data_IF_314847385349
#
_entry.id   IF_314847385349
#
_cell.length_a   1.000
_cell.length_b   1.000
_cell.length_c   1.000
_cell.angle_alpha   90.00
_cell.angle_beta   90.00
_cell.angle_gamma   90.00
#
_symmetry.space_group_name_H-M   'P 1'
#
loop_
_entity.id
_entity.type
_entity.pdbx_description
1 polymer ?
#
# COMPACT_ATOMS: atom_id res chain seq x y z
N UNK A 1 19.86 9.03 7.76
CA UNK A 1 18.76 8.04 7.19
C UNK A 1 19.58 6.32 7.04
N UNK A 2 19.78 5.75 8.20
CA UNK A 2 20.16 4.52 8.02
C UNK A 2 19.90 3.86 7.18
N UNK A 3 19.70 3.69 5.80
CA UNK A 3 18.90 2.82 4.98
C UNK A 3 19.41 1.49 5.10
N UNK A 4 18.81 0.99 6.05
CA UNK A 4 18.25 -0.55 6.28
C UNK A 4 17.65 -1.24 5.07
N UNK A 5 18.71 -1.73 3.85
CA UNK A 5 18.03 -2.01 2.69
C UNK A 5 17.30 -3.47 2.87
N UNK A 6 17.00 -4.13 3.82
CA UNK A 6 16.06 -5.22 4.30
C UNK A 6 14.74 -4.99 4.84
N UNK A 7 14.79 -3.43 5.61
CA UNK A 7 13.18 -3.33 6.23
C UNK A 7 12.22 -3.64 5.37
N UNK A 8 11.09 -4.02 5.88
CA UNK A 8 9.63 -4.22 5.73
C UNK A 8 9.03 -3.00 5.06
N UNK A 9 8.04 -2.97 4.28
CA UNK A 9 7.53 -1.78 3.49
C UNK A 9 6.44 -1.41 4.95
N UNK A 10 6.09 -2.34 5.57
CA UNK A 10 5.68 -1.16 7.33
C UNK A 10 6.64 -0.73 7.99
N UNK A 11 7.80 -1.12 7.92
CA UNK A 11 8.73 -0.46 8.87
C UNK A 11 9.76 0.96 8.19
N UNK A 12 9.44 0.84 6.91
CA UNK A 12 9.92 1.76 5.90
C UNK A 12 9.02 3.00 6.13
N UNK A 13 7.63 3.21 6.33
CA UNK A 13 6.40 3.72 6.31
C UNK A 13 6.31 3.79 8.33
N UNK A 14 6.66 3.58 8.81
CA UNK A 14 6.12 3.99 10.15
C UNK A 14 6.00 4.90 11.10
N UNK A 15 6.75 5.66 10.38
CA UNK A 15 6.68 7.29 10.83
C UNK A 15 6.00 8.04 9.90
N UNK A 16 5.23 7.85 8.83
CA UNK A 16 4.10 8.37 8.26
C UNK A 16 2.78 8.28 8.89
N UNK A 17 2.30 9.44 9.18
CA UNK A 17 0.96 10.02 9.62
C UNK A 17 0.74 10.01 8.43
N UNK A 18 -0.80 9.13 9.13
CA UNK A 18 -2.04 9.11 8.38
C UNK A 18 -2.69 10.43 8.01
N UNK A 19 -3.14 11.03 7.36
CA UNK A 19 -3.57 12.46 6.77
C UNK A 19 -5.13 12.43 6.58
N UNK A 20 -5.46 11.36 6.84
CA UNK A 20 -6.87 11.17 6.15
C UNK A 20 -7.49 10.81 7.61
N UNK A 21 -9.13 10.78 7.55
CA UNK A 21 -10.13 11.18 8.79
C UNK A 21 -10.35 9.41 9.34
N UNK A 22 -9.68 9.73 10.40
CA UNK A 22 -10.05 8.21 10.76
C UNK A 22 -11.39 7.47 11.33
N UNK A 23 -12.39 8.28 10.73
CA UNK A 23 -13.94 7.40 10.87
C UNK A 23 -14.16 7.56 9.42
N UNK A 24 -13.55 8.03 8.63
CA UNK A 24 -13.98 7.86 7.19
C UNK A 24 -13.01 6.94 6.09
N UNK A 25 -11.97 6.15 6.99
CA UNK A 25 -10.67 4.99 6.45
C UNK A 25 -11.82 3.71 6.67
N UNK A 26 -11.45 2.88 5.57
CA UNK A 26 -12.09 1.39 5.69
C UNK A 26 -10.87 0.37 5.23
N UNK A 27 -9.55 0.97 5.36
CA UNK A 27 -8.10 0.47 5.12
C UNK A 27 -6.98 1.54 5.51
N UNK A 28 -6.39 0.10 6.28
CA UNK A 28 -5.19 0.92 6.67
C UNK A 28 -4.12 1.97 5.29
N UNK A 29 -3.58 2.97 5.77
CA UNK A 29 -2.86 3.58 4.88
C UNK A 29 -1.73 2.65 4.21
N UNK A 30 -1.41 2.14 4.89
CA UNK A 30 0.34 0.88 4.42
C UNK A 30 -0.51 0.15 3.64
N UNK A 31 -1.78 -0.49 3.71
CA UNK A 31 -2.00 -1.33 3.05
C UNK A 31 -2.77 -0.74 1.47
N UNK A 32 -2.86 -0.02 1.49
CA UNK A 32 -2.99 0.94 0.60
C UNK A 32 -2.00 1.51 -0.49
N UNK A 33 -0.63 1.64 0.36
CA UNK A 33 0.87 1.78 0.11
C UNK A 33 1.14 0.68 -0.65
N UNK A 34 0.63 -0.52 0.23
CA UNK A 34 1.60 -1.39 -0.66
C UNK A 34 0.81 -2.36 -1.64
N UNK A 35 -0.73 -2.19 -2.04
CA UNK A 35 -1.30 -2.21 -2.98
C UNK A 35 -0.53 -1.80 -4.37
N UNK A 36 -0.64 -0.25 -3.51
CA UNK A 36 -0.13 0.49 -4.76
C UNK A 36 1.78 0.35 -5.81
N UNK A 37 2.15 0.03 -4.56
CA UNK A 37 3.45 -0.46 -5.13
C UNK A 37 3.35 -1.39 -5.69
N UNK A 38 3.14 -2.32 -5.56
CA UNK A 38 2.61 -3.95 -6.34
C UNK A 38 2.07 -3.32 -7.81
N UNK A 39 1.15 -2.58 -7.74
CA UNK A 39 -0.03 -2.74 -9.07
C UNK A 39 1.03 -1.96 -10.03
N UNK A 40 1.79 -0.19 -9.58
CA UNK A 40 2.64 -0.27 -9.89
C UNK A 40 3.63 -0.91 -10.61
N UNK A 41 4.10 -1.33 -10.13
CA UNK A 41 5.49 -2.73 -9.95
C UNK A 41 5.17 -3.44 -11.34
N UNK A 42 3.74 -3.93 -11.35
CA UNK A 42 3.27 -4.57 -12.41
C UNK A 42 2.80 -3.77 -13.62
N UNK A 43 2.91 -2.36 -13.61
CA UNK A 43 2.59 -1.63 -14.94
C UNK A 43 1.49 -1.11 -15.05
N UNK A 44 0.20 -0.80 -13.43
CA UNK A 44 -0.69 0.06 -13.10
C UNK A 44 -0.06 1.49 -13.44
N UNK A 45 -0.89 2.09 -14.18
CA UNK A 45 -0.50 3.74 -14.48
C UNK A 45 -1.69 4.69 -14.12
N UNK A 46 -2.78 4.33 -14.11
CA UNK A 46 -3.69 5.09 -13.45
C UNK A 46 -4.12 4.37 -11.84
N UNK A 47 -5.12 5.13 -10.79
CA UNK A 47 -5.64 4.62 -9.84
C UNK A 47 -6.59 3.76 -9.79
N UNK A 48 -7.13 3.83 -10.67
CA UNK A 48 -8.63 2.80 -11.41
C UNK A 48 -7.65 1.35 -11.88
N UNK A 49 -6.44 1.48 -12.08
CA UNK A 49 -5.91 0.49 -12.46
C UNK A 49 -5.47 -0.62 -11.31
N UNK A 50 -5.06 0.44 -10.35
CA UNK A 50 -4.26 0.09 -8.75
C UNK A 50 -5.44 -0.89 -7.81
N UNK A 51 -6.63 -0.04 -8.14
CA UNK A 51 -7.57 -0.26 -7.22
C UNK A 51 -8.49 -1.94 -7.97
N UNK A 52 -7.92 -1.84 -9.54
CA UNK A 52 -8.45 -3.20 -10.13
C UNK A 52 -7.83 -4.35 -9.83
N UNK A 53 -5.99 -3.97 -9.36
CA UNK A 53 -5.01 -5.30 -8.92
C UNK A 53 -5.63 -5.79 -7.55
N UNK A 54 -5.79 -4.47 -6.70
CA UNK A 54 -5.74 -4.92 -5.38
C UNK A 54 -7.20 -6.13 -5.79
N UNK A 55 -8.28 -5.50 -5.72
CA UNK A 55 -9.10 -6.16 -5.92
C UNK A 55 -9.17 -8.01 -6.50
N UNK A 56 -8.40 -8.26 -7.49
CA UNK A 56 -7.95 -9.21 -8.71
C UNK A 56 -6.97 -9.90 -7.16
N UNK A 57 -5.95 -9.36 -6.34
CA UNK A 57 -5.00 -9.98 -5.86
C UNK A 57 -5.56 -10.10 -4.54
N UNK A 58 -6.76 -9.96 -3.70
CA UNK A 58 -7.39 -9.42 -2.41
C UNK A 58 -6.82 -10.98 -1.92
N UNK A 59 -7.14 -11.92 -2.66
CA UNK A 59 -7.00 -13.16 -1.34
C UNK A 59 -5.34 -13.68 -1.90
N UNK A 60 -4.54 -12.59 -2.32
CA UNK A 60 -3.09 -13.07 -1.75
C UNK A 60 -2.72 -11.85 -0.66
N UNK A 61 -3.52 -10.66 -1.00
CA UNK A 61 -2.82 -9.53 0.40
C UNK A 61 -3.67 -10.37 1.68
N UNK A 62 -4.84 -10.69 2.19
CA UNK A 62 -5.74 -11.02 3.11
C UNK A 62 -4.65 -12.62 3.54
N UNK A 63 -3.51 -12.78 2.78
CA UNK A 63 -3.09 -14.02 3.37
C UNK A 63 -2.28 -14.11 5.20
#
# INVERSE_FOLDING_TARGET
MNKNPTASIEEYFDEMADPRVEYLVHHQLIDIITIALCAIIAGADTWTEVSQFGKEKQSWFEQ
#
